data_IF_490893917498
#
_entry.id   IF_490893917498
#
_cell.length_a   1.000
_cell.length_b   1.000
_cell.length_c   1.000
_cell.angle_alpha   90.00
_cell.angle_beta   90.00
_cell.angle_gamma   90.00
#
_symmetry.space_group_name_H-M   'P 1'
#
loop_
_entity.id
_entity.type
_entity.pdbx_description
1 polymer ?
#
# COMPACT_ATOMS: atom_id res chain seq x y z
N UNK A 1 -6.76 -7.37 21.07
CA UNK A 1 -7.86 -6.52 21.16
C UNK A 1 -6.80 -5.01 21.20
N UNK A 2 -6.58 -4.17 20.23
CA UNK A 2 -6.40 -2.70 20.02
C UNK A 2 -6.61 -2.49 21.60
N UNK A 3 -5.56 -1.90 22.34
CA UNK A 3 -5.96 -0.84 23.21
C UNK A 3 -5.00 0.47 22.98
N UNK A 4 -5.60 1.11 21.92
CA UNK A 4 -5.72 2.46 21.35
C UNK A 4 -5.82 3.26 23.04
N UNK A 5 -5.68 4.17 23.41
CA UNK A 5 -5.69 4.99 24.62
C UNK A 5 -6.79 5.78 24.44
N UNK A 6 -7.84 5.70 25.06
CA UNK A 6 -9.40 6.17 25.05
C UNK A 6 -9.18 7.65 24.93
N UNK A 7 -7.83 8.92 25.15
CA UNK A 7 -7.98 9.92 24.83
C UNK A 7 -7.90 10.58 23.51
N UNK A 8 -7.25 9.59 22.67
CA UNK A 8 -7.00 9.87 21.52
C UNK A 8 -8.33 9.94 20.47
N UNK A 9 -9.93 9.30 21.21
CA UNK A 9 -10.99 8.84 20.17
C UNK A 9 -12.24 10.02 20.10
N UNK A 10 -11.86 11.16 21.08
CA UNK A 10 -12.90 11.94 21.41
C UNK A 10 -13.44 13.35 20.97
N UNK A 11 -14.04 13.30 19.76
CA UNK A 11 -14.31 14.57 19.21
C UNK A 11 -14.39 15.96 20.25
N UNK A 12 -13.69 16.92 20.16
CA UNK A 12 -13.99 18.22 20.81
C UNK A 12 -15.16 18.54 20.79
N UNK A 13 -16.04 18.66 22.13
CA UNK A 13 -16.90 19.11 22.27
C UNK A 13 -17.38 20.20 21.02
N UNK A 14 -18.62 20.59 20.47
CA UNK A 14 -19.01 21.44 19.20
C UNK A 14 -18.42 22.36 19.96
N UNK A 15 -18.48 23.15 20.95
CA UNK A 15 -18.35 24.68 21.43
C UNK A 15 -17.21 25.22 21.24
N UNK A 16 -15.63 24.08 21.02
CA UNK A 16 -14.60 24.45 20.34
C UNK A 16 -14.29 24.64 19.25
N UNK A 17 -15.24 24.46 18.18
CA UNK A 17 -15.21 23.70 16.79
C UNK A 17 -15.25 25.03 16.07
N UNK A 18 -16.18 26.29 17.00
CA UNK A 18 -16.36 27.62 16.34
C UNK A 18 -15.17 28.53 16.79
N UNK A 19 -14.40 28.18 17.34
CA UNK A 19 -13.31 29.17 17.59
C UNK A 19 -12.25 29.18 16.78
N UNK A 20 -12.21 27.67 16.37
CA UNK A 20 -10.72 27.33 15.30
C UNK A 20 -11.09 27.08 13.63
N UNK A 21 -12.28 27.57 13.80
CA UNK A 21 -12.88 27.50 12.21
C UNK A 21 -12.09 28.08 11.24
N UNK A 22 -11.30 29.50 11.96
CA UNK A 22 -10.21 30.90 11.22
C UNK A 22 -9.28 30.88 12.00
N UNK A 23 -8.27 29.71 11.66
CA UNK A 23 -6.92 29.20 12.33
C UNK A 23 -6.10 29.25 11.16
N UNK A 24 -5.35 30.47 10.56
CA UNK A 24 -4.69 30.73 9.59
C UNK A 24 -3.49 29.77 9.25
N UNK A 25 -3.36 29.31 8.12
CA UNK A 25 -2.26 28.74 7.89
C UNK A 25 -1.15 29.08 8.24
N UNK A 26 -0.35 28.31 8.29
CA UNK A 26 1.08 28.39 8.81
C UNK A 26 2.12 27.66 8.09
N UNK A 27 3.37 28.19 7.99
CA UNK A 27 4.70 27.20 7.69
C UNK A 27 5.21 26.68 8.81
N UNK A 28 4.95 24.91 9.08
CA UNK A 28 4.78 24.46 10.17
C UNK A 28 6.84 23.61 9.25
N UNK A 29 7.80 23.64 10.93
CA UNK A 29 8.52 23.06 10.41
C UNK A 29 8.22 20.93 10.21
N UNK A 30 9.33 20.42 9.48
CA UNK A 30 9.35 18.87 9.93
C UNK A 30 9.50 18.70 11.34
N UNK A 31 10.21 19.03 12.34
CA UNK A 31 10.50 18.57 13.43
C UNK A 31 8.76 18.08 14.22
N UNK A 32 8.07 19.78 13.73
CA UNK A 32 6.76 19.76 14.67
C UNK A 32 5.82 18.58 14.26
N UNK A 33 5.67 17.80 13.61
CA UNK A 33 4.74 16.65 12.95
C UNK A 33 5.53 15.35 12.82
N UNK A 34 7.05 15.39 12.57
CA UNK A 34 7.77 13.99 12.67
C UNK A 34 7.21 13.18 14.06
N UNK A 35 7.39 11.77 14.00
CA UNK A 35 7.32 10.75 14.75
C UNK A 35 8.19 9.46 14.82
N UNK A 36 8.55 9.15 15.66
CA UNK A 36 9.48 7.80 16.14
C UNK A 36 8.29 6.96 16.73
N UNK A 37 8.73 5.47 16.44
CA UNK A 37 7.50 4.51 16.99
C UNK A 37 9.01 3.47 16.68
N UNK A 38 9.46 3.09 18.38
CA UNK A 38 9.77 1.55 18.18
C UNK A 38 8.98 0.12 18.43
N UNK A 39 8.73 -0.96 17.81
CA UNK A 39 8.26 -1.64 18.04
C UNK A 39 9.43 -2.92 18.27
N UNK A 40 9.73 -2.99 19.96
CA UNK A 40 10.39 -3.94 20.38
C UNK A 40 10.24 -5.48 20.48
N UNK A 41 10.10 -5.53 19.51
CA UNK A 41 9.76 -7.29 18.99
C UNK A 41 10.63 -8.37 19.86
N UNK A 42 11.88 -7.68 19.95
CA UNK A 42 12.70 -8.69 20.62
C UNK A 42 12.41 -8.81 22.31
N UNK A 43 12.16 -8.16 22.54
CA UNK A 43 11.77 -7.87 24.42
C UNK A 43 10.07 -8.28 24.66
N UNK A 44 9.30 -7.93 23.55
CA UNK A 44 7.45 -7.69 24.08
C UNK A 44 7.00 -8.67 23.09
N UNK A 45 6.98 -9.53 23.60
CA UNK A 45 6.64 -11.31 22.76
C UNK A 45 4.83 -11.11 22.71
N UNK A 46 4.00 -10.40 23.41
CA UNK A 46 2.90 -10.01 23.30
C UNK A 46 2.45 -9.40 21.96
N UNK A 47 2.98 -8.29 21.86
CA UNK A 47 3.35 -7.88 20.36
C UNK A 47 3.76 -8.36 19.47
N UNK A 48 4.93 -9.03 19.78
CA UNK A 48 5.31 -9.69 18.71
C UNK A 48 4.47 -10.21 17.77
N UNK A 49 3.51 -11.62 18.82
CA UNK A 49 2.72 -12.29 18.54
C UNK A 49 1.72 -11.65 17.78
N UNK A 50 1.10 -10.45 17.62
CA UNK A 50 0.17 -9.71 16.94
C UNK A 50 0.70 -9.87 15.16
N UNK A 51 2.51 -9.69 15.10
CA UNK A 51 2.99 -8.85 14.19
C UNK A 51 3.71 -10.71 13.45
N UNK A 52 3.73 -11.56 13.70
CA UNK A 52 4.21 -12.65 13.34
C UNK A 52 3.15 -13.66 12.59
N UNK A 53 3.31 -14.46 11.66
CA UNK A 53 2.31 -15.25 10.74
C UNK A 53 3.40 -16.46 11.24
N UNK A 54 2.04 -17.69 10.94
CA UNK A 54 2.83 -18.91 11.37
C UNK A 54 3.88 -19.85 10.48
N UNK A 55 4.99 -19.11 9.63
CA UNK A 55 5.91 -19.49 9.44
C UNK A 55 7.07 -18.86 10.18
N UNK A 56 6.72 -17.70 11.34
CA UNK A 56 7.66 -17.30 12.06
C UNK A 56 7.74 -15.94 11.40
N UNK A 57 7.18 -15.42 10.53
CA UNK A 57 7.77 -14.42 9.36
C UNK A 57 7.17 -12.99 9.85
N UNK A 58 7.54 -12.18 9.51
CA UNK A 58 6.58 -10.75 9.67
C UNK A 58 5.16 -10.66 8.75
N UNK A 59 4.21 -10.28 9.71
CA UNK A 59 3.06 -10.14 9.03
C UNK A 59 3.12 -8.92 8.18
N UNK A 60 3.47 -8.32 6.93
CA UNK A 60 3.76 -7.27 6.94
C UNK A 60 2.35 -7.02 6.10
N UNK A 61 1.63 -7.30 6.06
CA UNK A 61 -0.29 -6.90 6.01
C UNK A 61 -0.48 -6.21 7.25
N UNK A 62 0.16 -6.44 8.54
CA UNK A 62 -0.60 -5.62 9.10
C UNK A 62 0.45 -4.80 9.97
N UNK A 63 1.85 -4.69 9.36
CA UNK A 63 2.67 -3.65 9.29
C UNK A 63 2.46 -2.39 8.35
N UNK A 64 1.67 -2.53 7.34
CA UNK A 64 1.56 -1.82 6.37
C UNK A 64 0.23 -1.06 6.61
N UNK A 65 -0.58 -1.56 7.09
CA UNK A 65 -1.82 -1.18 8.56
C UNK A 65 -0.83 0.28 9.73
N UNK A 66 -0.06 -0.21 10.18
CA UNK A 66 0.48 0.83 11.06
C UNK A 66 1.31 1.62 10.29
N UNK A 67 1.96 1.35 9.20
CA UNK A 67 2.70 2.60 8.92
C UNK A 67 1.51 3.36 8.02
N UNK A 68 0.45 3.45 7.49
CA UNK A 68 -0.46 3.98 7.33
C UNK A 68 -0.91 4.93 8.52
N UNK A 69 -1.21 3.93 9.42
CA UNK A 69 -1.76 5.01 10.82
C UNK A 69 -0.96 5.85 11.21
N UNK A 70 0.57 5.81 11.17
CA UNK A 70 1.57 6.38 11.70
C UNK A 70 1.45 7.93 10.63
N UNK A 71 1.44 7.51 9.14
CA UNK A 71 1.45 8.45 8.43
C UNK A 71 -0.11 9.91 8.02
N UNK A 72 -1.22 9.31 8.68
CA UNK A 72 -1.96 9.65 9.25
C UNK A 72 -2.17 10.64 9.99
N UNK A 73 -1.14 9.96 11.09
CA UNK A 73 -0.84 10.65 12.76
C UNK A 73 0.07 11.76 12.49
N UNK A 74 1.05 11.87 11.96
CA UNK A 74 1.51 12.78 11.57
C UNK A 74 0.74 13.32 10.23
N UNK A 75 0.00 14.27 9.27
CA UNK A 75 -0.73 14.22 8.71
C UNK A 75 -1.36 15.35 9.64
N UNK A 76 -2.15 14.86 10.44
CA UNK A 76 -3.30 15.50 11.28
C UNK A 76 -2.24 16.19 12.64
N UNK A 77 -1.42 16.26 12.74
CA UNK A 77 -0.62 17.03 13.38
C UNK A 77 0.25 18.09 12.21
N UNK A 78 0.68 17.74 11.54
CA UNK A 78 1.08 18.76 10.28
C UNK A 78 -0.23 20.01 9.95
N UNK A 79 -1.07 19.23 10.13
CA UNK A 79 -2.25 20.44 8.98
C UNK A 79 -2.86 20.66 10.57
N UNK A 80 -2.55 20.63 11.62
CA UNK A 80 -3.86 20.93 12.99
C UNK A 80 -5.77 20.05 12.62
N UNK A 81 -4.93 19.20 12.34
CA UNK A 81 -6.60 18.69 11.55
C UNK A 81 -7.61 18.71 12.31
N UNK A 82 -7.33 17.97 13.71
CA UNK A 82 -8.28 18.36 14.53
C UNK A 82 -8.91 19.32 15.13
N UNK A 83 -8.26 20.42 15.20
CA UNK A 83 -8.23 21.16 15.79
C UNK A 83 -9.55 22.12 14.42
N UNK A 84 -9.14 22.36 13.34
CA UNK A 84 -9.71 22.96 12.20
C UNK A 84 -10.73 21.98 11.41
N UNK A 85 -11.35 21.04 12.22
CA UNK A 85 -12.32 20.63 11.86
C UNK A 85 -12.37 19.31 10.13
N UNK A 86 -10.68 19.16 9.41
CA UNK A 86 -10.19 18.36 8.93
C UNK A 86 -10.21 17.09 8.77
N UNK A 87 -10.94 16.32 7.59
CA UNK A 87 -10.48 14.91 7.60
C UNK A 87 -9.73 14.95 6.80
N UNK A 88 -8.07 13.80 7.27
CA UNK A 88 -7.41 13.45 6.42
C UNK A 88 -7.79 12.06 6.00
N UNK A 89 -7.52 11.89 4.43
CA UNK A 89 -7.55 10.59 3.68
C UNK A 89 -6.33 9.77 3.19
N UNK A 90 -6.04 8.62 3.66
CA UNK A 90 -5.08 7.98 2.44
C UNK A 90 -5.61 7.79 1.18
N UNK A 91 -5.03 8.72 -0.08
CA UNK A 91 -5.40 8.88 -1.14
C UNK A 91 -4.68 8.14 -1.94
N UNK A 92 -3.20 7.80 -1.58
CA UNK A 92 -2.22 6.55 -2.50
C UNK A 92 -1.34 6.13 -1.34
N UNK A 93 -0.42 5.16 -1.79
CA UNK A 93 0.52 4.45 -1.30
C UNK A 93 1.51 4.15 -2.61
N UNK A 94 3.00 4.83 -2.40
CA UNK A 94 3.44 4.35 -3.25
C UNK A 94 4.07 3.34 -3.27
N UNK A 95 5.36 3.00 -4.37
CA UNK A 95 5.59 1.90 -4.31
C UNK A 95 6.65 1.25 -3.36
N UNK A 96 6.20 0.28 -2.76
CA UNK A 96 7.12 -0.51 -1.19
C UNK A 96 8.07 -1.25 -2.03
N UNK A 97 9.10 -1.43 -2.21
CA UNK A 97 10.30 -2.30 -2.13
C UNK A 97 11.09 -2.80 -0.72
N UNK A 98 11.34 -3.85 -0.76
CA UNK A 98 12.08 -4.20 0.95
C UNK A 98 13.86 -4.42 0.19
N UNK A 99 14.11 -3.38 0.97
CA UNK A 99 16.09 -3.51 0.94
C UNK A 99 16.59 -3.85 1.54
N UNK A 100 15.73 -5.21 2.63
CA UNK A 100 16.16 -5.86 3.14
C UNK A 100 15.55 -6.70 3.97
N UNK A 101 16.07 -7.60 5.02
CA UNK A 101 14.96 -8.42 5.57
C UNK A 101 13.99 -7.81 6.64
N UNK A 102 13.02 -8.20 7.41
CA UNK A 102 12.28 -7.88 7.84
C UNK A 102 11.92 -8.92 8.85
N UNK A 103 13.14 -9.03 9.64
CA UNK A 103 13.29 -10.72 11.06
C UNK A 103 12.00 -9.72 11.89
N UNK A 104 11.30 -11.08 12.42
CA UNK A 104 10.30 -10.99 13.04
C UNK A 104 10.83 -11.17 14.77
N UNK A 105 11.68 -11.07 15.14
CA UNK A 105 12.39 -11.14 16.40
C UNK A 105 13.77 -10.15 16.83
N UNK A 106 13.72 -9.15 15.80
CA UNK A 106 14.37 -8.16 16.15
C UNK A 106 13.65 -6.88 15.98
N UNK A 107 14.06 -5.73 16.69
CA UNK A 107 13.32 -4.34 17.05
C UNK A 107 13.20 -3.65 15.63
N UNK A 108 12.02 -2.91 15.28
CA UNK A 108 12.08 -2.45 14.13
C UNK A 108 12.06 -0.35 14.48
N UNK A 109 12.31 0.14 13.97
CA UNK A 109 12.63 1.75 14.10
C UNK A 109 11.51 2.02 13.22
N UNK A 110 10.38 2.26 13.14
CA UNK A 110 10.06 3.59 12.13
C UNK A 110 10.01 4.90 12.55
N UNK A 111 10.27 5.77 11.69
CA UNK A 111 10.94 7.13 11.38
C UNK A 111 9.42 8.06 10.75
N UNK A 112 8.42 8.36 11.01
CA UNK A 112 7.78 9.26 9.68
C UNK A 112 8.02 10.72 9.97
N UNK A 113 7.87 11.23 8.68
CA UNK A 113 7.59 13.07 8.44
C UNK A 113 7.50 13.28 7.25
N UNK A 114 6.69 14.40 7.18
CA UNK A 114 6.44 15.11 6.09
C UNK A 114 7.87 15.15 5.02
N UNK A 115 7.93 14.39 3.78
CA UNK A 115 8.96 15.06 2.94
C UNK A 115 8.79 16.17 1.37
N UNK A 116 7.13 16.12 1.21
CA UNK A 116 6.60 17.15 0.06
C UNK A 116 4.76 17.61 1.07
N UNK A 117 4.35 19.35 0.70
CA UNK A 117 2.98 19.51 1.05
C UNK A 117 2.73 20.18 -0.43
N UNK A 118 1.67 19.96 -1.06
CA UNK A 118 0.81 20.83 -2.15
C UNK A 118 -0.41 21.47 -1.52
N UNK A 119 -0.91 21.74 -2.00
CA UNK A 119 -2.14 22.65 -1.97
C UNK A 119 -3.05 21.96 -0.92
N UNK A 120 -3.57 20.99 -0.69
CA UNK A 120 -4.30 19.59 0.23
C UNK A 120 -3.67 18.44 0.45
N UNK A 121 -2.57 18.37 -0.40
CA UNK A 121 -2.22 16.77 -0.53
C UNK A 121 -0.67 17.21 0.24
N UNK A 122 -0.66 15.74 1.52
CA UNK A 122 1.20 15.53 1.55
C UNK A 122 1.45 14.54 1.43
N UNK A 123 2.61 14.54 1.42
CA UNK A 123 3.83 13.01 1.26
C UNK A 123 4.12 12.88 2.51
N UNK A 124 3.84 11.75 3.38
CA UNK A 124 4.38 11.34 4.11
C UNK A 124 5.30 10.55 4.06
N UNK A 125 6.90 10.50 4.06
CA UNK A 125 7.64 9.12 4.39
C UNK A 125 7.88 8.17 5.98
N UNK A 126 7.87 7.17 5.61
CA UNK A 126 7.77 6.54 6.88
C UNK A 126 9.75 5.44 6.20
N UNK A 127 10.51 5.73 7.05
CA UNK A 127 11.88 5.21 7.11
C UNK A 127 11.58 3.72 8.24
N UNK A 128 12.04 2.77 7.49
CA UNK A 128 11.71 1.60 8.30
C UNK A 128 12.92 0.74 8.48
N UNK A 129 13.58 0.12 9.50
CA UNK A 129 15.29 0.43 9.81
C UNK A 129 15.18 -0.63 11.40
N UNK A 130 15.34 -2.07 10.37
CA UNK A 130 15.39 -3.21 11.87
C UNK A 130 17.07 -2.85 12.86
N UNK A 131 16.75 -3.05 14.07
CA UNK A 131 18.01 -3.25 14.24
C UNK A 131 18.74 -4.62 14.45
N UNK A 132 19.92 -4.14 14.07
CA UNK A 132 21.32 -4.66 13.93
C UNK A 132 22.34 -4.57 14.97
N UNK A 133 22.61 -5.31 15.89
CA UNK A 133 23.29 -5.26 16.94
C UNK A 133 23.23 -3.92 17.79
N UNK A 134 24.04 -2.86 17.80
CA UNK A 134 24.13 -1.11 18.27
C UNK A 134 23.38 -0.52 17.05
N UNK A 135 23.14 -0.79 15.90
CA UNK A 135 23.30 0.22 15.00
C UNK A 135 21.24 -0.15 14.24
N UNK A 136 21.02 0.75 13.59
CA UNK A 136 19.35 0.91 13.01
C UNK A 136 20.01 0.66 11.61
N UNK A 137 19.55 -0.31 10.29
CA UNK A 137 20.19 -0.54 9.34
C UNK A 137 18.45 -0.69 9.16
N UNK A 138 18.66 0.58 7.51
CA UNK A 138 17.32 0.72 6.89
C UNK A 138 17.18 -0.66 6.04
N UNK A 139 15.90 -1.23 6.16
CA UNK A 139 15.04 -2.52 5.81
C UNK A 139 14.40 -1.98 4.10
N UNK A 140 13.37 -1.15 4.60
CA UNK A 140 12.17 -0.40 3.87
C UNK A 140 12.00 1.43 4.07
N UNK A 141 11.36 1.82 2.81
CA UNK A 141 11.13 3.10 2.68
C UNK A 141 9.61 3.06 2.24
N UNK A 142 8.66 3.69 3.14
CA UNK A 142 6.87 3.76 2.04
C UNK A 142 6.70 5.67 2.55
N UNK A 143 5.90 5.42 1.26
CA UNK A 143 5.26 6.93 1.14
C UNK A 143 3.95 6.82 1.10
N UNK A 144 3.31 7.69 2.00
CA UNK A 144 2.05 7.59 1.92
C UNK A 144 1.33 9.05 1.44
N UNK A 145 0.65 9.08 0.32
CA UNK A 145 -0.02 10.32 0.11
C UNK A 145 -1.79 10.78 0.89
N UNK A 146 -1.52 11.43 1.96
CA UNK A 146 -2.71 11.99 2.43
C UNK A 146 -3.43 13.23 1.98
N UNK A 147 -4.54 13.54 1.96
CA UNK A 147 -5.08 14.44 1.60
C UNK A 147 -6.22 15.22 2.57
N UNK A 148 -6.01 16.29 2.64
CA UNK A 148 -6.87 16.75 3.44
C UNK A 148 -7.94 17.50 2.84
N UNK A 149 -9.32 17.10 3.76
CA UNK A 149 -10.66 17.38 2.84
C UNK A 149 -11.65 18.03 4.30
N UNK A 150 -12.56 19.14 3.76
CA UNK A 150 -13.47 19.22 4.86
C UNK A 150 -14.88 19.27 3.91
N UNK A 151 -16.21 18.52 4.92
CA UNK A 151 -16.66 18.54 3.68
C UNK A 151 -17.60 17.85 2.70
N UNK A 152 -16.22 16.74 2.48
CA UNK A 152 -16.25 16.54 1.29
C UNK A 152 -14.97 17.06 0.25
N UNK A 153 -14.85 18.35 0.20
CA UNK A 153 -14.02 19.39 -0.83
C UNK A 153 -12.56 19.16 -0.09
N UNK A 154 -11.11 19.59 -1.04
CA UNK A 154 -10.37 19.52 -0.54
C UNK A 154 -9.81 20.77 0.32
N UNK A 155 -8.96 20.78 0.91
CA UNK A 155 -8.66 21.63 2.05
C UNK A 155 -7.78 22.17 1.93
N UNK A 156 -7.01 23.16 1.45
CA UNK A 156 -5.32 24.20 2.14
C UNK A 156 -4.98 23.70 3.38
N UNK A 157 -3.67 22.82 2.79
CA UNK A 157 -2.86 22.63 4.37
C UNK A 157 -1.91 24.01 4.87
N UNK A 158 -0.95 23.38 5.48
CA UNK A 158 0.29 24.07 6.59
C UNK A 158 1.38 24.03 5.32
N UNK A 159 1.87 25.03 4.75
CA UNK A 159 3.00 25.09 4.91
C UNK A 159 4.30 24.45 5.06
N UNK A 160 5.33 23.64 4.27
CA UNK A 160 6.37 23.13 4.96
C UNK A 160 7.18 24.21 4.75
N UNK A 161 8.48 24.20 6.06
CA UNK A 161 9.52 24.90 5.94
C UNK A 161 10.80 24.10 6.00
N UNK A 162 11.38 24.50 5.01
CA UNK A 162 12.49 23.02 4.74
C UNK A 162 13.96 23.63 4.86
N UNK A 163 14.45 23.53 6.46
CA UNK A 163 15.44 24.21 7.07
C UNK A 163 16.90 23.26 6.38
N UNK A 164 16.67 21.66 6.73
CA UNK A 164 18.29 21.01 6.46
C UNK A 164 18.55 21.03 5.32
N UNK A 165 19.78 20.40 4.76
CA UNK A 165 20.08 19.97 3.34
C UNK A 165 19.62 18.60 3.30
N UNK A 166 19.21 17.60 4.19
CA UNK A 166 18.32 16.35 3.80
C UNK A 166 16.66 16.32 3.56
N UNK A 167 16.26 17.83 4.38
CA UNK A 167 14.61 18.02 4.27
C UNK A 167 14.79 18.42 2.77
N UNK A 168 15.46 19.22 2.45
CA UNK A 168 15.36 20.26 0.70
C UNK A 168 15.76 18.64 -0.35
N UNK A 169 16.25 17.92 -0.27
CA UNK A 169 17.06 16.84 -0.74
C UNK A 169 15.74 16.40 -0.53
N UNK A 170 14.47 15.73 0.16
CA UNK A 170 13.49 14.88 0.53
C UNK A 170 12.25 15.64 -0.69
N UNK A 171 12.52 17.20 -0.18
CA UNK A 171 11.26 17.19 -0.78
C UNK A 171 11.60 17.90 -2.51
N UNK A 172 12.36 18.12 -3.05
CA UNK A 172 13.14 17.87 -4.56
C UNK A 172 12.07 16.61 -4.90
N UNK A 173 12.92 15.41 -3.87
CA UNK A 173 12.43 14.30 -4.58
C UNK A 173 10.66 13.83 -4.48
N UNK A 174 10.54 14.15 -3.34
CA UNK A 174 8.83 14.15 -3.18
C UNK A 174 8.02 14.91 -4.20
N UNK A 175 8.66 16.37 -4.64
CA UNK A 175 7.93 16.33 -5.61
C UNK A 175 8.39 16.09 -7.13
N UNK A 176 9.02 15.18 -7.45
CA UNK A 176 9.28 14.50 -8.63
C UNK A 176 8.61 13.68 -8.62
N UNK A 177 8.46 12.69 -7.27
CA UNK A 177 7.65 11.70 -7.36
C UNK A 177 5.97 11.85 -7.44
N UNK A 178 5.58 13.32 -7.14
CA UNK A 178 4.79 13.95 -7.12
C UNK A 178 3.98 13.84 -8.92
N UNK A 179 5.13 14.46 -9.54
CA UNK A 179 5.09 14.20 -11.04
C UNK A 179 4.72 13.12 -11.40
N UNK A 180 6.16 12.02 -11.44
CA UNK A 180 5.24 10.70 -11.90
C UNK A 180 3.97 9.80 -11.32
N UNK A 181 3.65 10.52 -10.34
CA UNK A 181 2.44 9.49 -10.20
C UNK A 181 1.38 10.28 -11.18
N UNK A 182 1.43 11.89 -10.99
CA UNK A 182 0.30 12.29 -11.92
C UNK A 182 0.25 11.97 -13.50
N UNK A 183 1.36 11.37 -13.91
CA UNK A 183 1.36 10.55 -15.52
C UNK A 183 0.73 9.06 -15.49
N UNK A 184 1.46 8.73 -14.56
CA UNK A 184 0.84 7.08 -13.76
C UNK A 184 -0.69 7.06 -13.83
N UNK A 185 -1.20 8.07 -13.59
CA UNK A 185 -2.70 8.24 -13.02
C UNK A 185 -3.37 8.66 -14.26
N UNK A 186 -2.97 9.35 -15.60
CA UNK A 186 -3.35 9.62 -16.48
C UNK A 186 -3.42 8.05 -17.41
N UNK A 187 -2.37 6.82 -16.94
CA UNK A 187 -2.11 6.26 -18.06
C UNK A 187 -2.88 5.06 -17.79
N UNK A 188 -4.43 5.25 -17.58
CA UNK A 188 -5.48 3.82 -17.16
C UNK A 188 -5.19 2.45 -18.12
N UNK A 189 -4.63 1.64 -18.00
CA UNK A 189 -4.03 0.90 -19.25
C UNK A 189 -5.31 0.01 -19.59
N UNK A 190 -6.31 0.02 -18.91
CA UNK A 190 -7.38 -0.95 -18.95
C UNK A 190 -8.12 -0.56 -20.30
N UNK A 191 -8.38 1.10 -20.49
CA UNK A 191 -8.76 1.78 -21.53
C UNK A 191 -8.04 2.20 -22.54
N UNK A 192 -6.91 1.65 -22.82
CA UNK A 192 -6.30 1.91 -23.79
C UNK A 192 -5.61 0.38 -24.75
N UNK A 193 -5.84 0.83 -25.92
CA UNK A 193 -5.25 -0.48 -27.17
C UNK A 193 -3.96 -0.70 -26.72
N UNK A 194 -3.52 -2.04 -26.86
CA UNK A 194 -2.51 -2.56 -26.21
C UNK A 194 -1.68 -1.77 -27.89
N UNK A 195 -0.05 -1.80 -27.77
CA UNK A 195 0.74 -1.26 -29.03
C UNK A 195 0.48 -2.68 -29.98
N UNK A 196 0.91 -2.42 -31.20
CA UNK A 196 1.07 -3.38 -32.11
C UNK A 196 2.34 -4.64 -31.48
N UNK A 197 3.11 -4.62 -30.81
CA UNK A 197 4.59 -5.13 -30.74
C UNK A 197 3.32 -6.17 -29.37
N UNK A 198 2.87 -5.69 -28.66
CA UNK A 198 2.33 -6.16 -27.55
C UNK A 198 0.92 -7.00 -28.14
N UNK A 199 0.14 -6.30 -28.98
CA UNK A 199 -0.92 -7.59 -29.04
C UNK A 199 0.02 -8.63 -30.46
N UNK A 200 1.01 -8.78 -30.80
CA UNK A 200 1.69 -9.90 -31.26
C UNK A 200 2.34 -10.93 -30.14
N UNK A 201 3.13 -10.56 -28.90
CA UNK A 201 2.96 -10.85 -27.93
C UNK A 201 2.19 -11.91 -27.38
N UNK A 202 1.10 -11.36 -27.55
CA UNK A 202 -0.33 -12.05 -27.10
C UNK A 202 -1.00 -12.81 -28.06
N UNK A 203 -0.77 -12.43 -29.16
CA UNK A 203 -1.15 -13.77 -30.27
C UNK A 203 -0.07 -15.03 -29.94
N UNK A 204 1.40 -14.70 -29.96
CA UNK A 204 2.27 -15.41 -30.26
C UNK A 204 1.99 -16.71 -28.50
N UNK A 205 1.08 -15.91 -27.51
CA UNK A 205 1.80 -16.70 -26.62
C UNK A 205 -0.13 -17.61 -26.38
N UNK A 206 -0.84 -17.39 -26.98
CA UNK A 206 -2.18 -17.59 -27.48
C UNK A 206 -1.84 -18.79 -28.27
N UNK A 207 -1.60 -19.16 -29.46
CA UNK A 207 -0.68 -19.83 -30.01
C UNK A 207 -0.19 -20.62 -29.20
N UNK A 208 0.69 -20.62 -28.81
CA UNK A 208 1.43 -21.24 -28.23
C UNK A 208 0.77 -22.41 -27.10
N UNK A 209 -0.28 -21.78 -26.26
CA UNK A 209 -1.23 -22.17 -24.92
C UNK A 209 -2.00 -23.31 -25.92
N UNK A 210 -2.76 -22.91 -27.52
CA UNK A 210 -3.38 -23.66 -27.74
C UNK A 210 -2.76 -25.03 -28.51
N UNK A 211 -1.53 -24.93 -28.90
CA UNK A 211 -1.01 -26.22 -29.17
C UNK A 211 -0.58 -26.66 -27.74
N UNK A 212 -0.56 -26.65 -26.76
CA UNK A 212 0.13 -27.02 -25.54
C UNK A 212 1.32 -27.41 -25.42
N UNK A 213 1.86 -26.45 -26.55
CA UNK A 213 3.77 -26.02 -26.13
C UNK A 213 4.19 -25.70 -24.63
N UNK A 214 3.18 -24.97 -23.98
CA UNK A 214 3.43 -24.05 -22.95
C UNK A 214 2.72 -25.11 -22.04
N UNK A 215 3.21 -25.55 -20.86
CA UNK A 215 2.82 -26.17 -19.61
C UNK A 215 2.24 -24.80 -18.33
N UNK A 216 1.50 -25.01 -17.69
CA UNK A 216 0.90 -24.11 -17.05
C UNK A 216 -0.41 -24.21 -16.37
N UNK A 217 -0.41 -23.57 -14.75
CA UNK A 217 -1.86 -22.68 -14.35
C UNK A 217 -2.83 -22.06 -15.11
N UNK A 218 -3.95 -22.21 -15.16
CA UNK A 218 -5.12 -21.40 -15.47
C UNK A 218 -5.40 -20.13 -14.77
N UNK A 219 -5.02 -19.04 -15.27
CA UNK A 219 -5.11 -17.70 -14.85
C UNK A 219 -6.95 -17.61 -13.91
N UNK A 220 -7.76 -18.01 -14.16
CA UNK A 220 -9.25 -18.83 -13.59
C UNK A 220 -8.46 -19.51 -12.20
N UNK A 221 -7.83 -20.61 -12.43
CA UNK A 221 -7.72 -21.31 -11.50
C UNK A 221 -7.04 -20.61 -10.27
N UNK A 222 -6.27 -19.17 -10.39
CA UNK A 222 -5.78 -19.01 -9.77
C UNK A 222 -6.61 -17.58 -8.72
N UNK A 223 -7.63 -17.41 -8.78
CA UNK A 223 -8.93 -16.28 -8.75
C UNK A 223 -9.37 -16.87 -7.46
N UNK A 224 -9.04 -15.61 -6.49
CA UNK A 224 -9.89 -15.86 -5.13
C UNK A 224 -10.44 -14.55 -4.47
N UNK A 225 -11.37 -14.75 -4.09
CA UNK A 225 -12.65 -13.47 -2.71
C UNK A 225 -12.20 -13.96 -1.84
N UNK A 226 -12.43 -12.43 -1.47
CA UNK A 226 -12.77 -12.38 0.25
C UNK A 226 -13.73 -11.13 0.33
N UNK A 227 -14.68 -11.37 0.97
CA UNK A 227 -16.17 -10.06 1.25
C UNK A 227 -16.22 -10.34 2.47
N UNK A 228 -16.14 -8.54 3.02
CA UNK A 228 -15.95 -8.42 4.42
C UNK A 228 -17.04 -7.21 4.55
N UNK A 229 -17.91 -7.62 5.57
CA UNK A 229 -18.89 -6.23 5.95
C UNK A 229 -18.01 -5.31 6.94
N UNK A 230 -18.10 -4.01 6.42
CA UNK A 230 -17.59 -3.14 7.01
C UNK A 230 -18.07 -2.46 8.34
N UNK A 231 -17.16 -3.03 9.30
CA UNK A 231 -17.77 -2.50 11.29
C UNK A 231 -17.08 -1.43 11.76
N UNK A 232 -17.51 -0.54 12.83
CA UNK A 232 -17.20 0.65 13.28
C UNK A 232 -15.91 0.36 14.10
N UNK A 233 -15.27 -0.62 14.44
CA UNK A 233 -14.08 -1.17 14.74
C UNK A 233 -12.85 -0.93 13.61
N UNK A 234 -13.31 -0.74 12.12
CA UNK A 234 -12.33 -0.78 11.16
C UNK A 234 -11.79 1.19 10.55
N UNK A 235 -12.88 1.70 11.28
CA UNK A 235 -12.89 3.19 10.71
C UNK A 235 -11.74 3.66 11.44
N UNK A 236 -11.97 5.19 10.46
CA UNK A 236 -10.62 6.21 10.98
C UNK A 236 -11.98 7.35 11.76
N UNK A 237 -11.22 8.08 12.23
CA UNK A 237 -11.88 9.47 13.33
C UNK A 237 -12.66 10.36 12.18
N UNK A 238 -13.33 9.94 11.38
CA UNK A 238 -14.48 10.35 10.15
C UNK A 238 -15.55 9.30 9.86
N UNK A 239 -15.10 7.90 10.32
CA UNK A 239 -16.64 7.39 10.35
C UNK A 239 -16.24 6.51 8.74
N UNK A 240 -15.19 6.76 8.37
CA UNK A 240 -14.61 6.18 6.96
C UNK A 240 -14.05 4.78 6.76
N UNK A 241 -13.82 3.79 6.47
CA UNK A 241 -12.71 2.59 6.25
C UNK A 241 -11.12 3.07 6.32
N UNK A 242 -10.65 2.83 6.93
CA UNK A 242 -9.03 2.97 7.03
C UNK A 242 -8.32 2.57 5.70
N UNK A 243 -7.70 3.36 4.96
CA UNK A 243 -6.69 3.21 3.84
C UNK A 243 -5.87 1.91 4.48
N UNK A 244 -4.94 1.64 5.59
CA UNK A 244 -4.01 0.62 6.24
C UNK A 244 -4.92 -0.64 6.29
N UNK A 245 -6.19 -0.64 6.12
CA UNK A 245 -6.86 -1.54 6.59
C UNK A 245 -7.24 -2.50 5.38
N UNK A 246 -7.39 -1.55 4.22
CA UNK A 246 -7.74 -1.92 2.76
C UNK A 246 -6.38 -2.85 2.39
N UNK A 247 -5.18 -1.77 2.89
CA UNK A 247 -4.13 -2.64 2.37
C UNK A 247 -3.54 -3.84 2.70
N UNK A 248 -4.01 -4.01 4.21
CA UNK A 248 -3.62 -5.42 4.69
C UNK A 248 -4.54 -6.05 4.36
N UNK A 249 -5.82 -6.26 3.96
CA UNK A 249 -6.96 -7.07 3.88
C UNK A 249 -6.49 -7.97 2.13
N UNK A 250 -6.09 -6.67 1.21
CA UNK A 250 -5.52 -7.15 0.11
C UNK A 250 -4.13 -7.78 -0.22
N UNK A 251 -3.16 -7.16 1.17
CA UNK A 251 -2.03 -7.71 0.90
C UNK A 251 -1.88 -9.12 1.58
N UNK A 252 -2.99 -9.99 2.22
CA UNK A 252 -3.33 -11.29 2.81
C UNK A 252 -3.91 -11.74 1.93
N UNK A 253 -4.94 -11.53 1.17
CA UNK A 253 -5.74 -12.44 0.28
C UNK A 253 -4.19 -12.52 -0.75
N UNK A 254 -3.35 -11.60 -1.35
CA UNK A 254 -2.74 -12.06 -2.35
C UNK A 254 -1.35 -12.47 -1.69
N UNK A 255 -1.35 -12.97 -0.49
CA UNK A 255 -0.28 -13.94 0.14
C UNK A 255 -0.53 -14.87 -0.30
N UNK A 256 -2.09 -15.07 0.78
CA UNK A 256 -2.66 -16.56 0.65
C UNK A 256 -3.20 -16.96 -1.32
N UNK A 257 -3.02 -16.16 -2.07
CA UNK A 257 -2.96 -16.39 -3.47
C UNK A 257 -1.60 -17.43 -4.01
N UNK A 258 -0.43 -16.29 -2.97
CA UNK A 258 0.80 -17.29 -3.70
C UNK A 258 0.85 -18.30 -2.94
N UNK A 259 0.37 -18.37 -1.68
CA UNK A 259 1.04 -19.67 -1.26
C UNK A 259 0.02 -20.71 -1.64
N UNK A 260 -1.36 -20.68 -2.15
CA UNK A 260 -2.22 -21.95 -2.51
C UNK A 260 -1.64 -21.92 -3.89
N UNK A 261 -1.26 -20.87 -4.69
CA UNK A 261 -0.26 -21.36 -6.06
C UNK A 261 1.24 -22.10 -6.01
N UNK A 262 1.89 -21.74 -5.67
CA UNK A 262 3.39 -22.15 -5.11
C UNK A 262 3.23 -23.20 -4.51
N UNK A 263 2.47 -23.80 -3.11
CA UNK A 263 2.50 -24.64 -2.66
C UNK A 263 3.44 -24.69 -1.67
N UNK A 264 4.47 -23.31 -1.14
CA UNK A 264 5.53 -23.40 -0.91
C UNK A 264 5.61 -21.73 -0.01
N UNK A 265 5.98 -21.58 0.81
CA UNK A 265 6.18 -20.32 2.10
C UNK A 265 6.22 -19.19 1.11
N UNK A 266 5.28 -18.11 0.80
CA UNK A 266 5.63 -16.76 0.29
C UNK A 266 6.54 -15.94 0.50
N UNK A 267 7.78 -14.95 -0.21
CA UNK A 267 8.71 -13.68 0.62
C UNK A 267 7.96 -13.07 -0.57
N UNK A 268 7.54 -11.93 0.13
CA UNK A 268 7.16 -10.62 -0.29
C UNK A 268 8.62 -9.89 -1.12
N UNK A 269 8.51 -9.40 -1.96
CA UNK A 269 9.61 -8.59 -2.93
C UNK A 269 9.41 -7.27 -2.50
N UNK A 270 8.36 -6.95 -3.47
CA UNK A 270 7.48 -5.33 -3.29
C UNK A 270 6.38 -5.01 -3.35
N UNK A 271 5.58 -4.39 -3.80
CA UNK A 271 3.85 -3.69 -3.73
C UNK A 271 4.34 -2.38 -4.77
N UNK A 272 3.55 -2.37 -5.82
CA UNK A 272 3.67 -1.05 -6.58
C UNK A 272 2.53 -0.41 -6.10
N UNK A 273 2.65 1.07 -6.83
CA UNK A 273 2.18 2.35 -6.41
C UNK A 273 0.30 1.75 -6.46
N UNK A 274 -0.14 2.11 -5.54
CA UNK A 274 -1.72 2.04 -5.13
C UNK A 274 -2.23 3.32 -4.79
N UNK A 275 -3.82 3.76 -5.77
CA UNK A 275 -4.32 4.40 -5.86
C UNK A 275 -5.91 4.44 -4.31
N UNK A 276 -6.28 5.10 -3.61
CA UNK A 276 -7.80 5.23 -3.71
C UNK A 276 -8.60 5.67 -4.39
N UNK A 277 -9.16 5.65 -5.08
CA UNK A 277 -9.77 6.36 -6.01
C UNK A 277 -11.04 7.17 -5.02
N UNK A 278 -11.85 6.18 -4.01
CA UNK A 278 -13.12 6.85 -3.75
C UNK A 278 -13.31 6.11 -1.32
N UNK A 279 -13.61 6.94 -0.90
CA UNK A 279 -13.67 6.71 0.34
C UNK A 279 -14.90 5.30 0.89
N UNK A 280 -14.56 4.44 1.77
CA UNK A 280 -15.56 3.91 2.00
C UNK A 280 -16.36 3.46 3.17
N UNK A 281 -17.35 3.61 3.30
CA UNK A 281 -18.07 4.02 4.51
C UNK A 281 -18.84 3.04 5.36
N UNK A 282 -19.03 3.07 6.39
CA UNK A 282 -19.34 1.78 7.27
C UNK A 282 -20.76 1.56 7.08
N UNK A 283 -20.79 -0.04 7.26
CA UNK A 283 -21.71 -0.55 6.48
C UNK A 283 -21.80 -0.86 5.02
N UNK A 284 -21.10 -0.36 4.37
CA UNK A 284 -20.08 -1.23 3.05
C UNK A 284 -19.81 -2.59 2.88
N UNK A 285 -20.58 -3.29 1.93
CA UNK A 285 -19.87 -4.79 1.94
C UNK A 285 -18.42 -4.40 1.10
N UNK A 286 -17.19 -4.90 1.48
CA UNK A 286 -16.27 -4.65 0.51
C UNK A 286 -15.87 -6.34 -0.34
N UNK A 287 -15.39 -6.34 -1.04
CA UNK A 287 -14.77 -7.54 -1.70
C UNK A 287 -13.70 -7.25 -2.42
N UNK A 288 -12.76 -8.55 -2.02
CA UNK A 288 -11.40 -8.27 -2.40
C UNK A 288 -11.23 -9.61 -3.61
N UNK A 289 -11.20 -8.98 -4.73
CA UNK A 289 -11.20 -10.17 -5.99
C UNK A 289 -9.42 -10.09 -6.20
N UNK A 290 -9.15 -11.32 -6.45
CA UNK A 290 -7.77 -10.99 -6.22
C UNK A 290 -7.28 -12.76 -7.18
N UNK A 291 -6.03 -12.44 -8.25
CA UNK A 291 -5.19 -13.36 -8.85
C UNK A 291 -3.82 -13.13 -9.50
N UNK A 292 -2.82 -14.53 -9.75
CA UNK A 292 -2.01 -14.44 -10.48
C UNK A 292 -1.49 -13.68 -12.12
N UNK A 293 -1.50 -12.92 -11.63
CA UNK A 293 -1.62 -12.32 -13.12
C UNK A 293 -0.24 -12.12 -14.13
N UNK A 294 0.45 -12.49 -13.79
CA UNK A 294 1.99 -12.56 -14.59
C UNK A 294 3.14 -13.42 -13.78
N UNK A 295 3.70 -14.21 -14.60
CA UNK A 295 5.12 -15.13 -14.01
C UNK A 295 6.01 -15.50 -14.67
N UNK A 296 7.40 -15.06 -14.06
CA UNK A 296 8.54 -15.20 -14.34
C UNK A 296 9.70 -15.77 -13.14
N UNK A 297 10.56 -16.77 -13.98
CA UNK A 297 11.43 -17.79 -13.46
C UNK A 297 11.07 -18.03 -11.78
N UNK A 298 11.29 -17.27 -10.93
CA UNK A 298 11.05 -17.59 -9.56
C UNK A 298 10.16 -16.45 -8.69
N UNK A 299 9.74 -15.75 -9.57
CA UNK A 299 8.77 -15.04 -9.16
C UNK A 299 7.00 -14.76 -9.73
N UNK A 300 6.41 -13.96 -9.00
CA UNK A 300 4.94 -13.84 -9.28
C UNK A 300 4.62 -12.97 -9.34
N UNK A 301 3.34 -11.82 -10.07
CA UNK A 301 2.35 -10.76 -9.61
C UNK A 301 1.22 -11.32 -9.17
N UNK A 302 0.74 -10.45 -8.11
CA UNK A 302 -0.38 -10.94 -7.77
C UNK A 302 -1.47 -9.52 -8.33
N UNK A 303 -1.88 -9.58 -8.70
CA UNK A 303 -3.18 -8.28 -8.82
C UNK A 303 -4.44 -8.55 -7.86
N UNK A 304 -5.00 -6.92 -6.84
CA UNK A 304 -5.92 -7.56 -5.99
C UNK A 304 -6.78 -6.37 -6.31
N UNK A 305 -8.10 -6.39 -7.02
CA UNK A 305 -9.39 -5.71 -6.59
C UNK A 305 -9.88 -5.41 -5.90
N UNK A 306 -10.70 -4.31 -5.65
CA UNK A 306 -11.06 -4.11 -4.28
C UNK A 306 -12.54 -3.28 -4.73
N UNK A 307 -13.30 -3.53 -4.73
CA UNK A 307 -14.67 -3.10 -4.81
C UNK A 307 -15.50 -2.90 -3.88
N UNK A 308 -16.23 -2.07 -3.72
CA UNK A 308 -17.76 -1.49 -2.47
C UNK A 308 -18.78 -1.77 -3.22
N UNK A 309 -19.08 -2.83 -2.76
CA UNK A 309 -21.13 -3.13 -2.84
C UNK A 309 -21.73 -2.48 -1.65
N UNK A 310 -22.70 -1.86 -2.48
CA UNK A 310 -23.53 -1.22 -1.43
C UNK A 310 -25.23 -1.83 -1.32
N UNK A 311 -25.48 -2.43 -0.17
CA UNK A 311 -26.10 -3.30 0.15
C UNK A 311 -27.73 -3.24 -0.05
N UNK A 312 -28.08 -1.49 -0.48
CA UNK A 312 -29.27 -1.43 -0.63
C UNK A 312 -29.55 -0.96 -2.01
N UNK A 313 -28.22 -0.67 -3.11
CA UNK A 313 -28.48 -0.64 -4.48
C UNK A 313 -28.35 -1.54 -5.42
N UNK A 314 -27.42 -2.89 -5.20
CA UNK A 314 -26.74 -3.79 -5.38
C UNK A 314 -25.70 -2.92 -6.51
N UNK A 315 -25.29 -1.54 -6.46
CA UNK A 315 -24.35 -0.97 -7.07
C UNK A 315 -22.83 -1.60 -6.52
N UNK A 316 -21.94 -1.83 -7.85
CA UNK A 316 -20.53 -1.96 -6.76
C UNK A 316 -19.65 -1.09 -7.71
N UNK A 317 -18.41 -0.97 -6.93
CA UNK A 317 -17.86 -0.11 -7.47
C UNK A 317 -16.33 -0.29 -7.32
N UNK A 318 -15.26 -0.04 -8.11
CA UNK A 318 -13.77 -0.50 -8.13
C UNK A 318 -13.30 1.23 -6.98
N UNK A 319 -12.75 0.51 -5.45
CA UNK A 319 -12.23 1.59 -5.06
C UNK A 319 -10.55 1.16 -5.18
N UNK A 320 -10.10 0.61 -5.29
CA UNK A 320 -8.60 0.42 -5.65
C UNK A 320 -7.98 -0.93 -6.22
N UNK A 321 -7.12 -0.80 -6.92
CA UNK A 321 -6.45 -1.89 -7.02
C UNK A 321 -4.65 -2.28 -6.80
N UNK A 322 -4.34 -3.13 -6.23
CA UNK A 322 -3.30 -3.33 -5.39
C UNK A 322 -2.18 -4.66 -6.50
N UNK A 323 -1.12 -4.40 -6.49
CA UNK A 323 -0.34 -5.32 -7.25
C UNK A 323 0.88 -5.76 -6.41
N UNK A 324 0.97 -7.09 -5.94
CA UNK A 324 1.68 -7.84 -5.21
C UNK A 324 2.90 -8.27 -5.96
N UNK A 325 4.27 -8.34 -5.87
CA UNK A 325 4.92 -9.22 -6.17
C UNK A 325 5.62 -10.35 -5.24
N UNK A 326 5.97 -11.38 -5.16
CA UNK A 326 6.40 -12.08 -4.38
C UNK A 326 7.42 -13.32 -5.37
N UNK A 327 8.04 -14.03 -4.59
CA UNK A 327 8.94 -15.66 -4.65
C UNK A 327 8.35 -16.25 -3.59
N UNK A 328 8.53 -17.53 -4.08
CA UNK A 328 8.38 -18.57 -2.84
C UNK A 328 9.68 -19.75 -2.32
N UNK A 329 9.82 -19.73 -1.07
CA UNK A 329 10.93 -20.24 -0.84
C UNK A 329 10.32 -21.59 -0.16
N UNK A 330 11.75 -22.23 -0.55
CA UNK A 330 11.66 -23.73 0.05
C UNK A 330 11.91 -23.92 1.68
N UNK A 331 11.78 -25.29 2.02
CA UNK A 331 12.33 -25.11 3.58
C UNK A 331 13.43 -25.07 3.57
N UNK A 332 14.54 -24.85 3.12
CA UNK A 332 15.83 -24.38 3.27
C UNK A 332 16.21 -22.91 2.96
N UNK A 333 15.34 -22.29 2.72
CA UNK A 333 15.11 -21.12 2.44
C UNK A 333 15.55 -20.55 0.71
N UNK A 334 15.73 -21.19 0.26
CA UNK A 334 15.93 -20.72 -0.67
C UNK A 334 14.61 -20.51 -1.73
N UNK A 335 14.80 -19.58 -2.75
CA UNK A 335 14.17 -19.18 -4.11
C UNK A 335 13.57 -20.33 -5.31
N UNK A 336 12.30 -20.94 -5.49
CA UNK A 336 12.30 -21.83 -6.00
C UNK A 336 11.67 -20.97 -7.57
N UNK A 337 11.48 -21.80 -8.26
CA UNK A 337 10.85 -21.39 -9.70
C UNK A 337 9.23 -21.65 -9.56
N UNK A 338 8.49 -20.61 -9.96
CA UNK A 338 6.75 -20.65 -10.06
C UNK A 338 6.46 -21.44 -10.83
N UNK A 339 5.13 -22.13 -11.27
CA UNK A 339 4.27 -22.21 -11.94
C UNK A 339 3.77 -21.77 -13.01
N UNK A 340 4.20 -21.45 -14.25
CA UNK A 340 3.96 -20.50 -15.37
C UNK A 340 2.62 -19.99 -14.99
N UNK A 341 1.78 -18.93 -15.26
CA UNK A 341 0.27 -18.41 -15.75
C UNK A 341 0.10 -18.16 -16.62
N UNK A 342 -1.01 -19.26 -17.17
CA UNK A 342 -1.29 -19.10 -18.88
C UNK A 342 -2.62 -18.17 -19.02
N UNK A 343 -2.63 -16.80 -19.76
CA UNK A 343 -3.93 -16.66 -19.96
C UNK A 343 -5.21 -17.43 -20.64
N UNK A 344 -6.62 -17.16 -20.42
CA UNK A 344 -7.48 -17.87 -21.67
C UNK A 344 -8.07 -17.14 -21.97
N UNK A 345 -8.67 -15.47 -21.47
CA UNK A 345 -9.30 -14.74 -22.27
C UNK A 345 -8.21 -13.65 -22.97
N UNK A 346 -8.80 -12.85 -23.22
CA UNK A 346 -8.02 -11.90 -24.01
C UNK A 346 -8.20 -10.67 -22.37
N UNK A 347 -9.00 -10.40 -22.43
CA UNK A 347 -8.92 -9.79 -20.88
C UNK A 347 -7.95 -9.89 -19.85
N UNK A 348 -7.61 -11.45 -19.56
CA UNK A 348 -5.98 -12.28 -18.78
C UNK A 348 -5.15 -11.73 -19.73
N UNK A 349 -4.96 -11.73 -20.85
CA UNK A 349 -4.17 -11.42 -21.50
C UNK A 349 -3.62 -9.92 -21.07
N UNK A 350 -4.84 -9.05 -21.65
CA UNK A 350 -4.38 -7.36 -21.27
C UNK A 350 -3.69 -7.69 -19.95
N UNK A 351 -4.09 -8.61 -18.52
CA UNK A 351 -3.96 -8.21 -17.54
C UNK A 351 -2.14 -9.05 -17.35
N UNK A 352 -1.80 -9.56 -17.97
CA UNK A 352 -0.93 -10.38 -18.21
C UNK A 352 0.26 -9.65 -19.05
N UNK A 353 0.18 -8.95 -19.94
CA UNK A 353 0.83 -7.47 -20.46
C UNK A 353 1.27 -6.59 -19.26
N UNK A 354 -0.12 -6.37 -18.75
CA UNK A 354 0.39 -5.04 -17.85
C UNK A 354 1.07 -5.90 -16.32
N UNK A 355 1.53 -6.91 -16.20
CA UNK A 355 1.93 -7.43 -15.19
C UNK A 355 3.21 -7.55 -15.68
N UNK A 356 3.27 -7.90 -16.60
CA UNK A 356 4.88 -7.70 -17.30
C UNK A 356 5.77 -6.29 -17.32
N UNK A 357 4.63 -5.25 -17.91
CA UNK A 357 5.12 -4.33 -17.96
C UNK A 357 5.51 -3.55 -16.36
N UNK A 358 4.91 -4.01 -15.57
CA UNK A 358 5.07 -3.21 -14.02
C UNK A 358 6.06 -4.23 -13.66
N UNK A 359 5.78 -5.37 -13.85
CA UNK A 359 7.26 -6.13 -13.07
C UNK A 359 9.20 -5.48 -13.81
N UNK A 360 8.90 -5.16 -15.15
CA UNK A 360 9.96 -4.80 -15.51
C UNK A 360 10.00 -3.48 -15.16
N UNK A 361 9.10 -2.44 -15.11
CA UNK A 361 9.62 -1.21 -14.50
C UNK A 361 10.01 -1.11 -13.11
N UNK A 362 9.43 -1.86 -12.43
CA UNK A 362 10.22 -2.30 -10.82
C UNK A 362 11.35 -3.15 -10.71
N UNK A 363 12.10 -3.64 -11.57
CA UNK A 363 13.05 -4.44 -11.57
C UNK A 363 14.45 -2.93 -11.89
N UNK A 364 13.49 -2.38 -13.29
CA UNK A 364 14.36 -0.89 -13.43
C UNK A 364 14.78 -0.19 -12.19
N UNK A 365 13.47 -0.52 -11.39
CA UNK A 365 13.81 0.82 -10.50
C UNK A 365 14.58 0.44 -8.97
N UNK A 366 14.08 -1.19 -8.88
CA UNK A 366 15.02 -1.51 -7.61
C UNK A 366 16.87 -1.42 -8.61
N UNK A 367 17.02 -2.12 -9.33
CA UNK A 367 18.62 -1.95 -10.09
C UNK A 367 18.59 -0.25 -9.70
N UNK A 368 17.97 0.47 -9.91
CA UNK A 368 18.89 2.06 -9.70
C UNK A 368 18.78 2.61 -8.28
N UNK A 369 18.07 1.50 -7.10
CA UNK A 369 18.29 1.88 -5.74
C UNK A 369 19.18 0.91 -4.93
N UNK A 370 19.82 0.14 -5.66
CA UNK A 370 20.80 -0.79 -5.02
C UNK A 370 22.27 -0.52 -5.77
N UNK A 371 22.04 0.43 -6.63
CA UNK A 371 23.74 1.27 -7.28
C UNK A 371 23.49 2.26 -6.39
#
# INVERSE_FOLDING_TARGET
MSEIPVGAQVAPSKTKVDVALNKALITAKVSDSALEKILPFSTDLELRERYINFFNGLRLGKLLEDLDLMAGQVAYRHTEGWERGMTIVTAACDRIDLLGELPSDRDLQLLSSINWVGRSSIEVGVKISSKEDDSWKRVARAYFIMVARREGKAEAVNSLEVVSMDEQRRFREGEQRQHERRSISQTSYLNNTPTAEESQVLHELFLQIKKGEVEGVSMENSIRQSTLLMHPQSRNVHDNIFGGYLMREAFELAWNITYLYCRQKPKFISMDHMYFYKPVEIGSIISFTGSVIYTVEKTLMVEVVTEVIHPKTGETQVTNVCYFTFTNLDDSGNSQRVPQILPHSYEDGLKYLDGAKRFKLGENKRALTNN
#
